data_IF_095081809129
#
_entry.id   IF_095081809129
#
_cell.length_a   1.000
_cell.length_b   1.000
_cell.length_c   1.000
_cell.angle_alpha   90.00
_cell.angle_beta   90.00
_cell.angle_gamma   90.00
#
_symmetry.space_group_name_H-M   'P 1'
#
loop_
_entity.id
_entity.type
_entity.pdbx_description
1 polymer ?
#
# COMPACT_ATOMS: atom_id res chain seq x y z
N UNK A 1 25.87 -2.06 7.62
CA UNK A 1 25.98 -0.78 7.02
C UNK A 1 24.78 0.33 7.82
N UNK A 2 25.08 2.25 7.69
CA UNK A 2 24.49 2.72 8.10
C UNK A 2 23.61 3.40 6.66
N UNK A 3 22.22 3.01 6.84
CA UNK A 3 21.20 2.78 6.01
C UNK A 3 19.93 3.64 6.44
N UNK A 4 19.65 4.95 5.49
CA UNK A 4 18.36 5.86 6.00
C UNK A 4 17.54 5.50 4.98
N UNK A 5 16.11 5.00 5.31
CA UNK A 5 15.05 4.39 4.53
C UNK A 5 14.06 5.90 4.58
N UNK A 6 13.82 6.64 3.18
CA UNK A 6 12.65 7.89 3.44
C UNK A 6 11.16 7.77 3.06
N UNK A 7 10.93 7.89 3.39
CA UNK A 7 9.28 8.10 3.10
C UNK A 7 8.62 9.61 3.59
N UNK A 8 7.58 10.33 2.71
CA UNK A 8 7.13 11.10 3.02
C UNK A 8 6.06 11.11 4.04
N UNK A 9 5.43 10.09 4.32
CA UNK A 9 4.57 10.01 5.05
C UNK A 9 4.32 9.18 6.69
N UNK A 10 3.73 9.40 7.51
CA UNK A 10 3.29 8.71 9.06
C UNK A 10 2.29 7.89 9.05
N UNK A 11 1.19 8.48 7.95
CA UNK A 11 -0.33 7.41 7.67
C UNK A 11 0.15 5.70 6.92
N UNK A 12 -0.53 5.16 7.33
CA UNK A 12 -0.76 3.53 6.89
C UNK A 12 -1.30 3.97 5.62
N UNK A 13 0.00 4.29 4.89
CA UNK A 13 0.02 3.78 3.06
C UNK A 13 0.88 2.89 2.41
N UNK A 14 0.49 1.87 1.97
CA UNK A 14 1.12 0.95 1.34
C UNK A 14 2.37 1.15 1.21
N UNK A 15 3.66 2.41 0.30
CA UNK A 15 4.60 2.59 0.64
C UNK A 15 5.11 3.04 1.97
N UNK A 16 4.49 3.50 3.21
CA UNK A 16 4.56 3.81 4.77
C UNK A 16 4.95 2.58 5.28
N UNK A 17 3.81 1.87 4.97
CA UNK A 17 3.64 -0.16 5.32
C UNK A 17 4.62 -0.61 4.54
N UNK A 18 5.51 -0.58 3.94
CA UNK A 18 6.35 -1.09 3.23
C UNK A 18 7.57 -0.50 3.70
N UNK A 19 8.00 0.43 4.28
CA UNK A 19 9.17 1.18 4.55
C UNK A 19 9.43 0.73 6.15
N UNK A 20 8.54 1.09 6.52
CA UNK A 20 8.67 0.34 8.34
C UNK A 20 8.83 -1.15 8.73
N UNK A 21 8.22 -1.87 7.73
CA UNK A 21 8.21 -3.44 7.81
C UNK A 21 9.66 -3.54 7.39
N UNK A 22 10.12 -2.98 6.30
CA UNK A 22 11.67 -3.54 5.38
C UNK A 22 12.92 -2.96 6.25
N UNK A 23 12.42 -1.75 7.52
CA UNK A 23 13.51 -1.22 8.25
C UNK A 23 13.71 -1.93 9.48
N UNK A 24 12.64 -2.70 9.77
CA UNK A 24 12.34 -3.41 10.67
C UNK A 24 13.40 -4.99 10.77
N UNK A 25 12.90 -5.71 9.68
CA UNK A 25 13.70 -6.45 9.10
C UNK A 25 14.84 -6.43 8.81
N UNK A 26 15.77 -5.58 8.27
CA UNK A 26 17.14 -4.90 8.18
C UNK A 26 17.97 -4.51 9.35
N UNK A 27 16.92 -4.39 10.50
CA UNK A 27 17.37 -4.04 11.80
C UNK A 27 17.75 -5.45 12.28
N UNK A 28 16.50 -6.39 12.18
CA UNK A 28 16.78 -7.53 12.79
C UNK A 28 18.08 -8.30 11.95
N UNK A 29 18.44 -7.64 10.41
CA UNK A 29 19.70 -8.52 9.86
C UNK A 29 20.88 -7.85 10.59
N UNK A 30 20.79 -7.17 11.27
CA UNK A 30 22.47 -6.52 11.81
C UNK A 30 22.21 -5.44 10.88
N UNK A 31 21.60 -4.33 10.23
CA UNK A 31 21.95 -3.01 9.99
C UNK A 31 21.32 -1.69 10.87
N UNK A 32 22.87 -0.86 10.94
CA UNK A 32 21.86 0.31 11.55
C UNK A 32 21.20 0.90 10.36
N UNK A 33 19.65 1.16 10.95
CA UNK A 33 18.64 1.66 10.45
C UNK A 33 18.22 2.63 10.96
N UNK A 34 17.85 3.25 10.50
CA UNK A 34 17.23 5.21 10.68
C UNK A 34 16.53 4.89 9.32
N UNK A 35 14.83 5.39 9.71
CA UNK A 35 14.10 5.96 8.93
C UNK A 35 13.31 7.60 9.35
N UNK A 36 13.28 8.16 8.06
CA UNK A 36 13.36 9.91 8.15
C UNK A 36 11.57 9.88 7.16
N UNK A 37 11.02 10.69 7.91
CA UNK A 37 9.62 10.59 7.58
C UNK A 37 8.91 12.37 7.67
N UNK A 38 8.11 12.54 6.92
CA UNK A 38 7.72 14.18 7.60
C UNK A 38 6.15 13.84 8.50
N UNK A 39 6.17 14.11 9.64
CA UNK A 39 5.38 14.37 10.70
C UNK A 39 4.38 15.10 10.26
N UNK A 40 3.17 14.99 9.35
CA UNK A 40 1.99 15.61 8.74
C UNK A 40 0.71 15.54 9.85
N UNK A 41 0.59 16.87 10.20
CA UNK A 41 -0.75 17.39 10.80
C UNK A 41 -0.21 17.63 12.10
N UNK A 42 1.30 17.33 12.63
CA UNK A 42 1.61 17.52 14.46
C UNK A 42 1.76 16.16 14.54
N UNK A 43 1.79 15.14 13.68
CA UNK A 43 2.21 13.37 14.30
C UNK A 43 4.14 13.88 14.57
N UNK A 44 4.19 13.17 15.31
CA UNK A 44 5.19 12.98 16.11
C UNK A 44 5.92 11.41 15.98
N UNK A 45 5.13 10.50 15.70
CA UNK A 45 5.02 8.86 15.74
C UNK A 45 4.18 8.67 14.39
N UNK A 46 4.72 7.18 14.10
CA UNK A 46 3.73 6.74 12.78
C UNK A 46 2.78 6.12 13.22
N UNK A 47 1.70 5.37 12.13
CA UNK A 47 0.63 5.05 12.55
C UNK A 47 0.77 3.93 13.70
N UNK A 48 2.05 3.22 13.40
CA UNK A 48 1.56 2.00 14.83
C UNK A 48 3.50 2.26 15.35
N UNK A 49 3.70 1.63 16.33
CA UNK A 49 4.90 1.28 17.24
C UNK A 49 5.71 0.26 16.05
N UNK A 50 7.20 1.33 15.73
CA UNK A 50 8.04 0.71 15.40
C UNK A 50 9.40 -0.08 16.28
N UNK A 51 9.72 -1.27 15.78
CA UNK A 51 10.92 -1.75 16.78
C UNK A 51 11.91 -0.79 17.64
N UNK A 52 12.15 -0.78 18.09
CA UNK A 52 13.21 -0.03 19.04
C UNK A 52 14.67 0.06 18.27
N UNK A 53 15.11 -0.83 17.87
CA UNK A 53 16.22 -1.36 17.09
C UNK A 53 16.35 -0.23 15.69
N UNK A 54 14.89 0.57 15.25
CA UNK A 54 14.98 1.86 14.44
C UNK A 54 15.11 2.76 14.52
N UNK A 55 15.87 3.79 14.19
CA UNK A 55 15.86 5.25 14.21
C UNK A 55 15.02 6.14 13.74
N UNK A 56 13.73 6.78 14.44
CA UNK A 56 12.90 7.22 13.53
C UNK A 56 12.99 9.03 14.26
N UNK A 57 13.25 9.49 12.50
CA UNK A 57 13.55 10.44 12.43
C UNK A 57 12.76 11.81 11.96
N UNK A 58 11.23 12.01 12.68
CA UNK A 58 10.51 12.75 12.37
C UNK A 58 10.65 14.19 12.15
N UNK A 59 10.49 14.42 10.81
CA UNK A 59 10.92 16.11 10.54
C UNK A 59 9.33 16.54 10.96
N UNK A 60 9.23 17.64 11.34
CA UNK A 60 7.79 18.57 11.74
C UNK A 60 7.30 18.93 10.70
N UNK A 61 6.11 18.95 10.12
CA UNK A 61 5.59 19.46 8.84
C UNK A 61 4.32 19.64 8.97
N UNK A 62 4.19 21.12 9.52
CA UNK A 62 3.23 21.62 9.88
C UNK A 62 1.69 21.71 8.40
N UNK A 63 0.33 21.56 8.92
CA UNK A 63 -0.76 22.02 7.85
C UNK A 63 -0.52 23.59 7.76
N UNK A 64 -0.96 23.85 6.28
CA UNK A 64 -1.47 25.28 6.08
C UNK A 64 -2.55 25.27 5.17
N UNK A 65 -3.79 25.43 5.54
CA UNK A 65 -4.67 25.80 4.91
C UNK A 65 -4.96 26.56 3.28
N UNK A 66 -4.39 27.33 3.17
CA UNK A 66 -4.60 27.42 2.17
C UNK A 66 -3.33 26.94 0.58
N UNK A 67 -2.59 26.49 1.07
CA UNK A 67 -1.74 24.90 0.68
C UNK A 67 -2.63 24.17 -0.71
N UNK A 68 -2.26 24.59 -1.88
CA UNK A 68 -2.52 23.23 -2.94
C UNK A 68 -2.03 22.25 -2.90
N UNK A 69 -2.32 21.09 -3.24
CA UNK A 69 -1.48 20.14 -3.47
C UNK A 69 0.21 19.92 -3.58
N UNK A 70 -0.35 20.40 -5.14
CA UNK A 70 1.67 20.82 -5.76
C UNK A 70 2.23 21.45 -5.09
N UNK A 71 1.99 22.62 -4.34
CA UNK A 71 2.37 23.79 -3.48
C UNK A 71 3.05 22.73 -1.81
N UNK A 72 2.01 21.76 -1.78
CA UNK A 72 2.60 20.46 -0.27
C UNK A 72 3.73 20.15 -0.89
N UNK A 73 3.56 19.46 -2.04
CA UNK A 73 4.25 18.21 -2.38
C UNK A 73 5.67 19.36 -2.39
N UNK A 74 5.83 20.36 -3.09
CA UNK A 74 7.34 21.04 -3.21
C UNK A 74 7.78 21.47 -2.08
N UNK A 75 6.87 21.59 -1.31
CA UNK A 75 7.54 22.18 0.29
C UNK A 75 7.52 21.12 1.43
N UNK A 76 7.02 19.60 1.02
CA UNK A 76 7.71 18.51 1.69
C UNK A 76 8.78 18.54 0.93
N UNK A 77 9.51 18.36 -0.19
CA UNK A 77 10.30 17.89 -0.86
C UNK A 77 11.52 18.91 -0.06
N UNK A 78 11.00 20.12 0.18
CA UNK A 78 12.03 21.36 0.60
C UNK A 78 12.57 21.03 1.99
N UNK A 79 11.47 20.67 3.03
CA UNK A 79 11.45 20.71 4.22
C UNK A 79 12.45 19.34 4.44
N UNK A 80 12.04 18.33 3.70
CA UNK A 80 12.72 16.80 3.95
C UNK A 80 14.38 17.08 3.95
N UNK A 81 14.24 17.94 2.56
CA UNK A 81 16.24 18.06 1.88
C UNK A 81 17.06 18.84 2.97
N UNK A 82 15.98 19.88 3.59
CA UNK A 82 17.11 20.67 4.26
C UNK A 82 17.08 19.97 6.15
N UNK A 83 16.02 18.66 6.03
CA UNK A 83 16.51 18.13 7.36
C UNK A 83 17.16 17.17 6.96
N UNK A 84 17.43 16.12 6.03
CA UNK A 84 18.38 15.37 5.64
C UNK A 84 20.02 15.71 5.89
N UNK A 85 20.85 14.78 6.08
CA UNK A 85 21.93 14.95 6.55
C UNK A 85 22.78 13.07 5.58
N UNK A 86 22.69 13.28 4.28
CA UNK A 86 23.17 12.15 3.29
C UNK A 86 24.61 11.67 4.12
N UNK A 87 25.31 12.47 4.21
CA UNK A 87 26.68 11.93 4.75
C UNK A 87 26.73 10.89 5.76
N UNK A 88 26.08 10.66 6.49
CA UNK A 88 25.65 9.93 7.73
C UNK A 88 25.23 8.66 7.51
N UNK A 89 25.21 7.99 5.95
CA UNK A 89 24.79 7.07 5.77
C UNK A 89 25.29 6.36 4.64
N UNK A 90 25.64 5.06 4.60
CA UNK A 90 26.49 4.72 3.79
C UNK A 90 25.48 4.23 2.29
N UNK A 91 23.96 3.84 3.06
CA UNK A 91 23.06 3.66 1.64
C UNK A 91 21.58 4.75 1.81
N UNK A 92 21.30 5.59 1.08
CA UNK A 92 20.32 6.60 1.13
C UNK A 92 19.43 5.61 0.05
N UNK A 93 17.97 5.19 0.69
CA UNK A 93 17.21 4.84 0.11
C UNK A 93 15.46 5.65 0.21
N UNK A 94 15.37 6.11 -0.95
CA UNK A 94 14.02 6.90 -1.08
C UNK A 94 12.79 5.84 -1.66
N UNK A 95 11.73 6.32 -0.85
CA UNK A 95 10.68 5.08 -0.74
C UNK A 95 9.54 6.06 -1.56
N UNK A 96 9.12 6.86 -2.21
CA UNK A 96 8.52 7.45 -2.67
C UNK A 96 9.15 9.33 -3.33
N UNK A 97 8.24 9.71 -4.48
CA UNK A 97 8.95 10.69 -5.34
C UNK A 97 8.89 12.21 -4.41
N UNK A 98 8.56 12.21 -3.80
CA UNK A 98 8.93 13.17 -2.39
C UNK A 98 10.27 12.83 -2.00
N UNK A 99 10.45 11.85 -1.12
CA UNK A 99 11.63 11.35 -0.34
C UNK A 99 13.06 11.90 -1.63
N UNK A 100 12.39 11.09 -2.86
CA UNK A 100 13.65 10.86 -4.26
C UNK A 100 14.28 12.03 -4.80
N UNK A 101 13.34 13.07 -4.65
CA UNK A 101 13.62 14.58 -4.89
C UNK A 101 14.00 15.36 -4.15
N UNK A 102 14.03 14.95 -2.70
CA UNK A 102 14.43 15.43 -1.06
C UNK A 102 16.03 14.98 -1.40
N UNK A 103 16.48 13.98 -1.43
CA UNK A 103 17.96 13.50 -1.01
C UNK A 103 18.82 13.72 -2.40
N UNK A 104 18.50 13.78 -3.60
CA UNK A 104 19.36 13.91 -4.18
C UNK A 104 19.56 12.38 -4.85
N UNK A 105 20.92 12.26 -4.71
CA UNK A 105 21.38 10.96 -4.93
C UNK A 105 21.08 9.48 -4.23
N UNK A 106 20.60 8.77 -4.67
CA UNK A 106 19.77 7.88 -3.37
C UNK A 106 19.45 6.53 -4.64
N UNK A 107 19.17 5.16 -4.06
CA UNK A 107 18.35 4.22 -4.92
C UNK A 107 16.95 4.50 -4.07
N UNK A 108 16.46 4.13 -5.49
CA UNK A 108 14.73 4.48 -5.10
C UNK A 108 13.82 3.42 -5.48
N UNK A 109 13.25 2.94 -4.52
CA UNK A 109 11.91 1.96 -4.51
C UNK A 109 10.72 2.55 -5.50
N UNK A 110 10.50 2.00 -6.20
CA UNK A 110 9.09 2.38 -7.69
C UNK A 110 8.30 1.16 -7.23
N UNK A 111 7.35 1.87 -6.30
CA UNK A 111 5.76 0.92 -5.91
C UNK A 111 4.33 0.92 -6.60
N UNK A 112 4.63 2.07 -7.86
CA UNK A 112 3.81 2.04 -9.21
C UNK A 112 4.39 3.31 -9.83
N UNK A 113 3.67 3.67 -11.13
CA UNK A 113 4.13 4.64 -11.61
C UNK A 113 2.70 5.36 -11.66
N UNK A 114 3.14 7.15 -11.07
CA UNK A 114 1.61 7.84 -11.26
C UNK A 114 1.82 8.62 -12.32
N UNK A 115 0.36 9.31 -12.91
CA UNK A 115 0.49 10.02 -13.76
C UNK A 115 -0.06 11.54 -13.04
N UNK A 116 0.65 12.66 -13.42
CA UNK A 116 0.36 14.08 -12.88
C UNK A 116 0.06 14.83 -14.14
N UNK A 117 -0.67 15.75 -14.12
CA UNK A 117 -1.32 16.61 -14.69
C UNK A 117 -0.85 17.91 -14.94
N UNK A 118 -0.66 18.13 -13.66
CA UNK A 118 0.46 19.59 -13.66
C UNK A 118 1.87 19.51 -14.22
N UNK A 119 2.28 20.31 -14.63
CA UNK A 119 3.53 20.07 -15.62
C UNK A 119 5.11 19.87 -14.31
N UNK A 120 4.72 20.79 -13.21
CA UNK A 120 6.04 20.53 -12.25
C UNK A 120 5.95 19.45 -11.31
N UNK A 121 4.88 19.07 -11.26
CA UNK A 121 4.73 17.17 -10.56
C UNK A 121 4.93 16.36 -11.77
N UNK A 122 4.69 16.52 -12.65
CA UNK A 122 5.41 15.48 -13.85
C UNK A 122 6.57 15.78 -13.91
N UNK A 123 7.47 16.90 -13.89
CA UNK A 123 8.84 17.15 -13.71
C UNK A 123 9.37 16.49 -12.34
N UNK A 124 8.56 16.27 -10.84
CA UNK A 124 9.06 16.13 -10.43
C UNK A 124 8.77 14.23 -10.07
N UNK A 125 8.48 13.49 -10.95
CA UNK A 125 7.94 12.49 -11.03
C UNK A 125 9.42 12.06 -11.87
N UNK A 126 8.99 12.75 -12.88
CA UNK A 126 9.93 12.31 -13.80
C UNK A 126 11.78 12.09 -13.09
N UNK A 127 11.86 13.69 -12.78
CA UNK A 127 13.29 13.24 -11.45
C UNK A 127 13.41 12.24 -10.70
N UNK A 128 12.45 11.76 -9.89
CA UNK A 128 12.29 10.36 -9.26
C UNK A 128 12.64 9.20 -9.27
N UNK A 129 12.32 9.43 -10.87
CA UNK A 129 12.83 8.10 -11.72
C UNK A 129 14.18 8.09 -12.38
N UNK A 130 14.73 9.29 -12.82
CA UNK A 130 15.87 9.49 -13.56
C UNK A 130 16.93 9.94 -12.47
N UNK A 131 17.13 10.33 -12.00
CA UNK A 131 18.25 10.85 -10.86
C UNK A 131 18.84 10.20 -10.21
N UNK A 132 17.58 9.24 -9.45
CA UNK A 132 18.42 8.19 -8.55
C UNK A 132 19.77 6.91 -9.09
N UNK A 133 20.35 6.93 -8.71
CA UNK A 133 21.66 5.98 -9.80
C UNK A 133 21.38 4.52 -9.30
N UNK A 134 20.09 3.81 -8.55
CA UNK A 134 19.73 2.58 -8.53
C UNK A 134 18.45 2.58 -8.34
N UNK A 135 17.59 1.58 -8.52
CA UNK A 135 16.25 1.50 -8.93
C UNK A 135 15.88 -0.32 -8.41
N UNK A 136 14.72 0.16 -8.06
CA UNK A 136 14.36 -1.33 -7.28
C UNK A 136 12.67 -0.97 -8.01
N UNK A 137 12.45 -2.19 -8.23
CA UNK A 137 10.30 -1.99 -8.09
C UNK A 137 10.17 -3.59 -7.50
N UNK A 138 9.05 -3.62 -7.02
CA UNK A 138 8.03 -4.63 -6.33
C UNK A 138 7.61 -5.32 -7.33
N UNK A 139 7.75 -5.80 -8.45
CA UNK A 139 7.11 -6.50 -9.25
C UNK A 139 8.04 -6.18 -10.40
N UNK A 140 7.93 -7.87 -11.48
CA UNK A 140 7.80 -7.84 -12.94
C UNK A 140 7.29 -7.10 -13.60
N UNK A 141 6.29 -6.20 -13.82
CA UNK A 141 5.22 -6.04 -13.89
C UNK A 141 6.27 -4.10 -14.31
N UNK A 142 5.81 -3.78 -12.72
CA UNK A 142 6.87 -2.02 -12.25
C UNK A 142 7.75 -1.98 -13.18
N UNK A 143 8.91 -3.00 -13.25
CA UNK A 143 9.96 -2.77 -13.71
C UNK A 143 9.73 -2.62 -15.18
N UNK A 144 9.17 -3.30 -15.92
CA UNK A 144 8.61 -3.75 -17.27
C UNK A 144 8.11 -1.78 -17.84
N UNK A 145 7.43 -1.39 -16.61
CA UNK A 145 6.79 -0.55 -17.06
C UNK A 145 8.10 0.55 -17.24
N UNK A 146 8.81 0.54 -15.98
CA UNK A 146 10.07 1.75 -15.96
C UNK A 146 10.68 1.69 -17.44
N UNK A 147 11.03 0.35 -17.62
CA UNK A 147 11.96 -0.27 -18.92
C UNK A 147 11.55 0.30 -20.35
N UNK A 148 10.01 0.35 -20.32
CA UNK A 148 9.35 0.54 -21.39
C UNK A 148 8.85 2.13 -21.45
N UNK A 149 9.29 3.05 -20.51
CA UNK A 149 8.81 4.58 -20.40
C UNK A 149 10.34 5.38 -20.31
N UNK A 150 11.70 4.22 -19.60
CA UNK A 150 12.40 5.21 -19.47
C UNK A 150 14.21 4.54 -19.89
N UNK A 151 14.14 3.45 -20.40
CA UNK A 151 14.79 2.42 -21.14
C UNK A 151 16.01 1.72 -19.59
N UNK A 152 15.51 2.48 -18.49
CA UNK A 152 15.84 1.64 -16.96
C UNK A 152 16.30 0.06 -17.25
N UNK A 153 16.60 -0.42 -16.56
CA UNK A 153 16.57 -1.93 -15.78
C UNK A 153 16.55 -2.08 -14.37
N UNK A 154 14.81 -2.00 -13.51
CA UNK A 154 15.48 -2.09 -12.32
C UNK A 154 15.97 -3.65 -12.21
N UNK A 155 16.01 -3.80 -10.46
CA UNK A 155 15.87 -5.13 -9.77
C UNK A 155 14.81 -4.93 -9.47
N UNK A 156 14.27 -6.32 -9.29
CA UNK A 156 13.01 -6.73 -8.94
C UNK A 156 13.09 -7.27 -7.23
N UNK A 157 12.63 -6.68 -6.55
CA UNK A 157 12.69 -7.08 -5.36
C UNK A 157 11.15 -6.89 -4.69
N UNK A 158 10.38 -8.06 -4.80
CA UNK A 158 9.01 -8.31 -3.80
C UNK A 158 8.55 -7.63 -2.49
N UNK A 159 7.98 -7.42 -2.38
CA UNK A 159 7.46 -6.97 -0.72
C UNK A 159 7.50 -7.77 -0.09
N UNK A 160 7.42 -8.32 1.10
CA UNK A 160 7.10 -8.77 2.25
C UNK A 160 5.95 -8.73 2.75
N UNK A 161 5.50 -9.47 3.33
CA UNK A 161 4.05 -9.31 3.96
C UNK A 161 4.39 -10.98 5.82
N UNK A 162 3.53 -9.74 6.54
CA UNK A 162 3.38 -10.17 7.72
C UNK A 162 3.18 -11.44 7.93
N UNK A 163 2.61 -12.65 7.07
CA UNK A 163 1.56 -13.58 7.12
C UNK A 163 1.49 -14.28 8.48
N UNK A 164 2.24 -14.34 10.00
CA UNK A 164 2.17 -14.86 10.86
C UNK A 164 1.02 -14.46 11.60
N UNK A 165 0.92 -12.66 11.96
CA UNK A 165 0.42 -11.95 12.17
C UNK A 165 -1.19 -11.90 11.66
N UNK A 166 -1.38 -12.14 10.18
CA UNK A 166 -2.62 -12.39 10.03
C UNK A 166 -3.05 -13.48 10.22
N UNK A 167 -2.34 -14.21 10.01
CA UNK A 167 -2.57 -16.13 10.23
C UNK A 167 -3.19 -16.40 11.74
N UNK A 168 -2.54 -15.49 12.74
CA UNK A 168 -2.97 -15.81 13.87
C UNK A 168 -4.35 -14.71 14.54
N UNK A 169 -4.33 -13.64 13.66
CA UNK A 169 -5.54 -13.48 13.60
C UNK A 169 -7.37 -13.81 13.51
N UNK A 170 -6.88 -14.54 12.43
CA UNK A 170 -7.78 -15.64 11.89
C UNK A 170 -7.95 -16.96 12.93
N UNK A 171 -6.87 -17.33 13.59
CA UNK A 171 -6.80 -18.44 14.15
C UNK A 171 -7.02 -17.88 15.98
N UNK A 172 -7.48 -16.53 16.41
CA UNK A 172 -7.92 -16.23 17.51
C UNK A 172 -9.38 -16.69 18.35
N UNK A 173 -10.01 -17.09 17.52
CA UNK A 173 -11.65 -17.27 17.49
C UNK A 173 -12.49 -15.44 17.99
N UNK A 174 -11.58 -14.68 17.94
CA UNK A 174 -12.30 -13.13 18.02
C UNK A 174 -12.98 -12.92 16.48
N UNK A 175 -14.13 -12.53 16.94
CA UNK A 175 -15.45 -12.62 16.32
C UNK A 175 -16.27 -11.22 16.49
N UNK A 176 -15.72 -9.99 17.21
CA UNK A 176 -15.95 -8.43 17.38
C UNK A 176 -16.60 -7.98 16.17
N UNK A 177 -15.58 -7.77 15.28
CA UNK A 177 -15.87 -7.38 14.34
C UNK A 177 -17.64 -7.45 13.41
N UNK A 178 -17.33 -9.36 13.30
CA UNK A 178 -18.38 -9.69 12.90
C UNK A 178 -19.82 -9.18 13.71
N UNK A 179 -19.41 -9.33 14.78
CA UNK A 179 -20.79 -8.93 15.66
C UNK A 179 -21.12 -7.29 15.82
N UNK A 180 -20.03 -7.01 15.67
CA UNK A 180 -20.52 -5.25 15.20
C UNK A 180 -21.07 -5.19 13.85
N UNK A 181 -20.09 -5.76 12.62
CA UNK A 181 -20.73 -4.81 11.05
C UNK A 181 -21.77 -6.39 10.68
N UNK A 182 -21.86 -7.33 11.32
CA UNK A 182 -22.70 -8.01 10.58
C UNK A 182 -21.83 -9.22 9.60
N UNK A 183 -22.00 -9.52 8.47
CA UNK A 183 -21.78 -10.58 7.46
C UNK A 183 -20.69 -9.46 6.76
N UNK A 184 -19.46 -9.07 6.38
CA UNK A 184 -19.60 -7.87 5.44
C UNK A 184 -18.27 -8.47 4.51
N UNK A 185 -18.52 -7.47 3.14
CA UNK A 185 -17.24 -7.33 2.25
C UNK A 185 -16.53 -6.08 2.69
N UNK A 186 -14.96 -6.31 2.79
CA UNK A 186 -14.08 -5.59 2.80
C UNK A 186 -13.09 -5.47 2.11
N UNK A 187 -13.24 -3.62 1.94
CA UNK A 187 -12.17 -2.80 1.08
C UNK A 187 -11.37 -2.35 1.71
N UNK A 188 -9.88 -2.66 1.82
CA UNK A 188 -9.03 -1.83 2.72
C UNK A 188 -8.10 -0.78 1.81
N UNK A 189 -8.42 0.51 2.27
CA UNK A 189 -7.70 1.44 1.49
C UNK A 189 -9.14 2.26 1.19
N UNK A 190 -7.84 3.84 1.35
CA UNK A 190 -8.98 4.93 0.91
C UNK A 190 -9.85 5.10 -0.33
N UNK A 191 -11.03 6.01 -0.13
CA UNK A 191 -11.97 6.24 -1.02
C UNK A 191 -11.27 6.76 -2.90
N UNK A 192 -10.92 6.46 -3.56
CA UNK A 192 -9.94 7.29 -4.49
C UNK A 192 -10.43 6.17 -6.12
N UNK A 193 -9.88 6.76 -6.77
CA UNK A 193 -9.84 6.36 -8.07
C UNK A 193 -9.35 5.09 -8.62
N UNK A 194 -7.95 5.17 -8.18
CA UNK A 194 -6.72 4.03 -8.42
C UNK A 194 -7.57 3.02 -7.45
N UNK A 195 -8.15 3.05 -6.85
CA UNK A 195 -8.77 1.74 -5.69
C UNK A 195 -9.92 1.08 -6.24
N UNK A 196 -10.59 1.82 -7.33
CA UNK A 196 -11.58 1.35 -8.33
C UNK A 196 -12.82 1.18 -7.01
N UNK A 197 -12.78 2.23 -6.50
CA UNK A 197 -14.27 2.19 -5.46
C UNK A 197 -15.63 2.08 -6.06
N UNK A 198 -15.66 2.96 -7.27
CA UNK A 198 -17.20 3.53 -7.73
C UNK A 198 -17.82 1.73 -8.56
N UNK A 199 -16.36 1.07 -9.12
CA UNK A 199 -16.31 -0.09 -9.83
C UNK A 199 -16.90 -1.33 -8.62
N UNK A 200 -16.57 -0.81 -7.27
CA UNK A 200 -17.14 -2.03 -6.23
C UNK A 200 -18.56 -1.62 -5.93
N UNK A 201 -18.89 -0.72 -6.18
CA UNK A 201 -20.35 -0.01 -5.90
C UNK A 201 -21.21 -0.58 -6.59
N UNK A 202 -21.01 -0.49 -7.99
CA UNK A 202 -21.71 -1.44 -9.05
C UNK A 202 -21.73 -2.48 -9.41
N UNK A 203 -20.35 -3.13 -8.60
CA UNK A 203 -20.43 -4.63 -8.47
C UNK A 203 -21.10 -5.38 -7.20
N UNK A 204 -21.21 -4.12 -5.88
CA UNK A 204 -21.68 -4.51 -4.87
C UNK A 204 -23.58 -4.61 -4.97
N UNK A 205 -24.14 -3.53 -5.59
CA UNK A 205 -25.06 -3.30 -5.96
C UNK A 205 -25.99 -4.60 -6.86
N UNK A 206 -25.04 -5.23 -7.69
CA UNK A 206 -25.69 -6.50 -8.49
C UNK A 206 -25.49 -7.75 -7.51
N UNK A 207 -25.24 -7.94 -6.28
CA UNK A 207 -25.35 -9.08 -5.47
C UNK A 207 -26.62 -9.30 -4.96
N UNK A 208 -27.15 -10.75 -4.95
CA UNK A 208 -28.31 -10.74 -4.27
C UNK A 208 -28.51 -11.34 -2.90
N UNK A 209 -27.22 -11.17 -2.03
CA UNK A 209 -27.03 -11.22 -0.61
C UNK A 209 -27.52 -9.81 -0.08
N UNK A 210 -28.87 -9.72 0.45
CA UNK A 210 -29.47 -8.60 1.33
C UNK A 210 -28.37 -8.34 2.98
N UNK A 211 -27.96 -9.66 3.32
CA UNK A 211 -27.33 -9.58 4.78
C UNK A 211 -25.89 -8.95 5.09
N UNK A 212 -25.13 -8.77 3.84
CA UNK A 212 -23.83 -7.98 3.60
C UNK A 212 -24.07 -6.20 3.63
N UNK A 213 -22.88 -6.38 4.21
CA UNK A 213 -22.20 -5.14 4.47
C UNK A 213 -20.90 -4.41 3.76
N UNK A 214 -21.33 -3.52 3.30
CA UNK A 214 -19.54 -3.09 2.47
C UNK A 214 -18.96 -2.31 3.38
N UNK A 215 -18.05 -2.43 3.52
CA UNK A 215 -16.88 -1.99 4.63
C UNK A 215 -16.02 -1.49 4.07
N UNK A 216 -15.15 0.16 4.49
CA UNK A 216 -14.13 0.55 3.50
C UNK A 216 -13.42 0.74 5.37
N UNK A 217 -11.97 0.36 4.97
CA UNK A 217 -11.07 0.50 5.74
C UNK A 217 -9.99 1.64 5.53
N UNK A 218 -9.53 2.57 5.52
CA UNK A 218 -8.76 3.45 4.83
C UNK A 218 -8.99 4.78 5.14
N UNK A 219 -7.81 5.69 5.51
CA UNK A 219 -7.94 6.72 5.82
C UNK A 219 -7.76 8.14 4.32
N UNK A 220 -8.01 9.26 4.73
CA UNK A 220 -8.20 10.23 3.63
C UNK A 220 -6.79 9.92 2.31
N UNK A 221 -6.03 10.56 1.46
CA UNK A 221 -4.84 10.66 0.47
C UNK A 221 -4.39 11.66 0.57
N UNK A 222 -3.27 12.01 -0.16
CA UNK A 222 -2.71 12.61 -0.34
C UNK A 222 -2.99 13.26 -1.32
N UNK A 223 -3.76 13.19 -2.19
CA UNK A 223 -4.35 13.89 -3.38
C UNK A 223 -5.55 14.26 -2.65
N UNK A 224 -6.55 15.88 -3.58
CA UNK A 224 -7.89 16.25 -3.30
C UNK A 224 -8.77 15.11 -4.26
N UNK A 225 -9.19 14.17 -3.38
CA UNK A 225 -10.36 13.24 -4.23
C UNK A 225 -11.74 13.41 -3.68
N UNK A 226 -11.91 15.18 -3.53
CA UNK A 226 -12.95 15.44 -2.83
C UNK A 226 -14.02 15.25 -3.75
N UNK A 227 -14.10 15.55 -5.45
CA UNK A 227 -15.04 15.81 -6.48
C UNK A 227 -15.38 13.88 -6.26
N UNK A 228 -14.39 13.05 -6.47
CA UNK A 228 -14.41 11.70 -6.84
C UNK A 228 -15.44 11.02 -5.29
N UNK A 229 -15.14 11.65 -4.00
CA UNK A 229 -15.71 11.04 -2.92
C UNK A 229 -17.42 11.67 -3.28
N UNK A 230 -17.47 12.75 -3.70
CA UNK A 230 -18.65 13.42 -4.08
C UNK A 230 -19.83 12.19 -4.80
N UNK A 231 -19.06 12.02 -5.95
CA UNK A 231 -19.00 10.98 -6.87
C UNK A 231 -19.69 9.65 -6.45
N UNK A 232 -18.82 9.28 -5.00
CA UNK A 232 -19.21 7.79 -4.61
C UNK A 232 -20.36 8.30 -4.05
N UNK A 233 -20.59 9.39 -3.26
CA UNK A 233 -21.52 9.48 -2.07
C UNK A 233 -23.03 9.31 -3.03
N UNK A 234 -22.86 10.29 -3.71
CA UNK A 234 -24.26 10.04 -4.93
C UNK A 234 -24.17 8.69 -5.60
N UNK A 235 -23.30 8.52 -5.94
CA UNK A 235 -23.65 6.88 -6.54
C UNK A 235 -24.11 5.99 -5.65
N UNK A 236 -23.50 5.68 -4.39
CA UNK A 236 -24.17 4.79 -3.69
C UNK A 236 -25.28 5.21 -3.31
N UNK A 237 -26.20 6.22 -2.93
CA UNK A 237 -26.69 6.68 -2.79
C UNK A 237 -28.50 6.22 -4.11
N UNK A 238 -27.83 6.34 -5.03
CA UNK A 238 -29.01 5.89 -6.36
C UNK A 238 -28.67 4.79 -6.34
N UNK A 239 -27.71 3.83 -5.88
CA UNK A 239 -27.94 2.55 -5.95
C UNK A 239 -28.33 1.93 -4.37
N UNK A 240 -28.96 2.61 -3.64
CA UNK A 240 -29.50 2.22 -2.45
C UNK A 240 -28.78 1.64 -1.28
N UNK A 241 -27.18 1.85 -1.41
CA UNK A 241 -26.24 1.13 -0.90
C UNK A 241 -25.76 2.75 0.48
N UNK A 242 -25.75 1.66 1.57
CA UNK A 242 -24.85 2.44 2.44
C UNK A 242 -23.44 2.36 3.35
N UNK A 243 -22.84 2.58 2.62
CA UNK A 243 -21.16 1.86 2.97
C UNK A 243 -20.75 2.06 4.74
N UNK A 244 -20.40 1.79 5.36
CA UNK A 244 -19.36 1.75 6.23
C UNK A 244 -18.34 2.12 6.37
N UNK A 245 -18.05 3.75 6.84
CA UNK A 245 -17.09 4.15 6.89
C UNK A 245 -15.80 4.06 7.69
N UNK A 246 -15.00 3.08 8.23
CA UNK A 246 -14.20 3.29 9.30
C UNK A 246 -13.58 4.24 9.33
N UNK A 247 -13.51 4.97 7.90
CA UNK A 247 -11.33 5.67 8.46
C UNK A 247 -10.24 4.61 8.90
N UNK A 248 -9.32 5.64 9.34
CA UNK A 248 -8.03 4.38 9.44
C UNK A 248 -8.17 3.80 10.77
N UNK A 249 -8.15 2.54 10.61
CA UNK A 249 -8.27 1.20 11.59
C UNK A 249 -6.70 0.74 11.89
N UNK A 250 -6.95 0.93 13.76
CA UNK A 250 -5.88 0.64 14.36
C UNK A 250 -5.11 -0.52 13.83
N UNK A 251 -3.49 -0.56 13.80
CA UNK A 251 -2.70 -1.57 13.37
C UNK A 251 -3.27 -2.70 13.87
N UNK A 252 -3.14 -2.51 15.12
CA UNK A 252 -3.83 -4.23 15.99
C UNK A 252 -4.84 -5.08 15.74
N UNK A 253 -5.81 -3.88 15.28
CA UNK A 253 -7.02 -4.69 14.92
C UNK A 253 -7.17 -4.79 13.61
N UNK A 254 -6.25 -4.33 12.45
CA UNK A 254 -6.56 -4.21 11.05
C UNK A 254 -6.58 -5.94 10.59
N UNK A 255 -5.60 -6.88 10.98
CA UNK A 255 -5.83 -8.02 10.65
C UNK A 255 -6.85 -8.93 11.28
N UNK A 256 -7.71 -8.32 12.28
CA UNK A 256 -8.98 -9.09 12.85
C UNK A 256 -9.61 -8.83 12.22
N UNK A 257 -10.20 -7.36 11.30
CA UNK A 257 -10.76 -7.11 10.39
C UNK A 257 -10.95 -7.64 9.12
N UNK A 258 -9.91 -7.91 8.64
CA UNK A 258 -9.84 -8.58 7.46
C UNK A 258 -10.09 -10.26 7.43
N UNK A 259 -9.54 -10.85 8.55
CA UNK A 259 -9.60 -12.59 9.20
C UNK A 259 -11.17 -12.11 9.39
N UNK A 260 -12.14 -11.62 9.88
CA UNK A 260 -13.61 -11.77 9.78
C UNK A 260 -14.34 -11.01 8.80
N UNK A 261 -13.57 -10.41 7.47
CA UNK A 261 -14.37 -10.35 6.16
C UNK A 261 -14.75 -11.73 5.42
N UNK A 262 -15.94 -11.55 4.71
CA UNK A 262 -16.65 -12.80 3.87
C UNK A 262 -15.63 -12.87 2.43
N UNK A 263 -15.45 -11.38 2.05
CA UNK A 263 -14.85 -11.43 1.12
C UNK A 263 -13.67 -9.70 0.96
N UNK A 264 -12.38 -10.01 0.15
CA UNK A 264 -11.90 -8.63 0.04
C UNK A 264 -11.85 -9.09 -1.33
N UNK A 265 -12.54 -7.48 -1.99
CA UNK A 265 -12.49 -7.21 -3.15
C UNK A 265 -11.20 -5.91 -3.49
N UNK A 266 -10.66 -6.88 -4.74
CA UNK A 266 -9.26 -5.70 -4.58
C UNK A 266 -9.30 -5.19 -6.15
N UNK A 267 -10.03 -4.29 -6.54
CA UNK A 267 -10.82 -3.97 -7.78
C UNK A 267 -9.64 -2.58 -8.21
N UNK A 268 -8.51 -2.24 -7.21
CA UNK A 268 -7.76 -1.11 -7.99
C UNK A 268 -7.45 -1.45 -9.51
N UNK A 269 -7.30 -0.32 -10.33
CA UNK A 269 -7.01 0.30 -11.38
C UNK A 269 -5.67 0.21 -11.82
N UNK A 270 -4.76 0.76 -10.73
CA UNK A 270 -3.40 0.70 -10.98
C UNK A 270 -3.01 0.18 -9.64
N UNK A 271 -1.91 -0.79 -9.52
CA UNK A 271 -1.03 -1.08 -8.41
C UNK A 271 0.54 -1.58 -9.19
N UNK A 272 1.33 -1.84 -8.17
CA UNK A 272 2.13 -2.31 -7.99
C UNK A 272 2.42 -3.46 -7.07
N UNK A 273 1.91 -4.08 -6.46
CA UNK A 273 2.04 -5.28 -5.66
C UNK A 273 0.96 -6.15 -5.07
N UNK A 274 -0.18 -5.30 -4.21
CA UNK A 274 -1.42 -5.52 -3.88
C UNK A 274 -1.14 -6.32 -2.18
N UNK A 275 -0.31 -5.35 -1.01
CA UNK A 275 -0.35 -5.89 0.04
C UNK A 275 -1.41 -6.23 0.68
N UNK A 276 -2.53 -5.39 0.60
CA UNK A 276 -3.94 -5.71 1.47
C UNK A 276 -4.32 -7.25 0.81
N UNK A 277 -4.22 -7.22 -0.22
CA UNK A 277 -4.57 -8.27 -0.76
C UNK A 277 -4.11 -9.73 -0.39
N UNK A 278 -2.60 -9.53 -0.56
CA UNK A 278 -1.64 -10.68 0.48
C UNK A 278 -1.88 -10.62 1.66
N UNK A 279 -2.17 -9.53 2.18
CA UNK A 279 -2.48 -9.99 3.93
C UNK A 279 -4.13 -10.52 4.27
N UNK A 280 -5.11 -10.23 3.25
CA UNK A 280 -6.39 -10.96 3.02
C UNK A 280 -6.27 -12.69 2.72
N UNK A 281 -4.92 -12.91 1.70
CA UNK A 281 -4.97 -14.28 1.42
C UNK A 281 -3.87 -14.62 3.07
N UNK A 282 -2.88 -14.20 3.39
CA UNK A 282 -2.38 -14.32 5.42
C UNK A 282 -3.66 -14.60 6.14
N UNK A 283 -4.59 -14.16 6.35
CA UNK A 283 -5.77 -14.14 7.07
C UNK A 283 -6.53 -16.01 6.29
N UNK A 284 -6.47 -15.94 5.48
CA UNK A 284 -7.64 -16.67 4.76
C UNK A 284 -9.14 -16.40 4.55
N UNK A 285 -8.61 -14.97 3.62
CA UNK A 285 -9.87 -13.91 3.78
C UNK A 285 -10.03 -14.70 2.08
N UNK A 286 -11.06 -15.10 1.23
CA UNK A 286 -11.16 -14.71 0.16
C UNK A 286 -10.81 -13.44 -0.82
N UNK A 287 -10.22 -13.43 -1.70
CA UNK A 287 -9.81 -12.35 -2.21
C UNK A 287 -10.60 -12.67 -3.98
N UNK A 288 -11.05 -11.36 -4.64
CA UNK A 288 -11.72 -10.91 -6.13
C UNK A 288 -10.59 -10.17 -6.14
N UNK A 289 -10.07 -10.19 -7.12
CA UNK A 289 -8.93 -9.18 -7.78
C UNK A 289 -9.45 -8.87 -9.02
N UNK A 290 -8.99 -7.65 -9.12
CA UNK A 290 -9.52 -7.25 -10.87
C UNK A 290 -8.17 -8.04 -11.22
N UNK A 291 -8.23 -7.72 -12.55
CA UNK A 291 -7.59 -8.63 -13.80
C UNK A 291 -6.46 -7.82 -14.65
N UNK A 292 -5.18 -7.22 -13.53
CA UNK A 292 -4.12 -6.25 -13.85
C UNK A 292 -3.11 -7.74 -14.27
N UNK A 293 -2.22 -7.32 -15.15
CA UNK A 293 -1.31 -8.26 -15.43
C UNK A 293 -0.06 -8.20 -14.04
N UNK A 294 -0.25 -7.24 -13.34
CA UNK A 294 0.36 -7.10 -11.76
C UNK A 294 -0.15 -8.08 -10.83
N UNK A 295 -1.20 -8.21 -11.26
CA UNK A 295 -1.90 -8.82 -9.88
C UNK A 295 -1.83 -10.42 -10.36
N UNK A 296 -2.13 -11.02 -11.89
CA UNK A 296 -1.02 -11.76 -12.02
C UNK A 296 -0.23 -12.74 -11.87
N UNK A 297 0.70 -11.83 -12.05
CA UNK A 297 1.98 -12.11 -11.76
C UNK A 297 2.05 -12.41 -9.93
N UNK A 298 1.79 -11.45 -9.45
CA UNK A 298 2.22 -11.41 -8.16
C UNK A 298 1.21 -12.81 -7.22
N UNK A 299 0.03 -12.65 -7.83
CA UNK A 299 -1.09 -13.55 -7.04
C UNK A 299 -1.27 -14.92 -7.65
N UNK A 300 -1.30 -15.25 -9.60
CA UNK A 300 -1.46 -16.64 -9.87
C UNK A 300 -2.67 -16.79 -9.68
N UNK A 301 -2.67 -18.58 -8.79
CA UNK A 301 -4.35 -18.89 -9.05
C UNK A 301 -4.51 -18.71 -7.65
N UNK A 302 -3.87 -17.74 -7.00
CA UNK A 302 -4.32 -17.66 -5.23
C UNK A 302 -5.56 -16.80 -5.34
N UNK A 303 -5.70 -15.94 -5.92
CA UNK A 303 -7.09 -15.16 -6.06
C UNK A 303 -7.85 -15.74 -7.66
N UNK A 304 -8.99 -15.01 -7.56
CA UNK A 304 -10.03 -14.89 -8.52
C UNK A 304 -9.92 -13.58 -9.40
N UNK A 305 -10.18 -13.40 -10.74
CA UNK A 305 -10.18 -12.35 -11.57
C UNK A 305 -11.15 -12.08 -12.01
N UNK A 306 -11.55 -10.82 -11.84
CA UNK A 306 -12.50 -10.14 -13.15
C UNK A 306 -12.00 -8.64 -13.52
N UNK A 307 -13.12 -7.94 -14.74
CA UNK A 307 -12.87 -6.82 -15.39
C UNK A 307 -13.80 -5.65 -15.25
N UNK A 308 -15.16 -6.90 -15.69
CA UNK A 308 -16.28 -5.49 -14.97
C UNK A 308 -17.05 -5.38 -14.35
N UNK A 309 -17.79 -4.81 -13.90
CA UNK A 309 -18.78 -4.81 -12.31
C UNK A 309 -19.61 -5.88 -12.52
N UNK A 310 -19.72 -6.67 -13.55
CA UNK A 310 -21.06 -7.85 -13.56
C UNK A 310 -20.08 -9.20 -13.49
N UNK A 311 -18.40 -9.42 -13.98
CA UNK A 311 -18.12 -10.12 -13.55
C UNK A 311 -17.12 -9.86 -11.98
N UNK A 312 -17.70 -8.99 -12.15
CA UNK A 312 -16.78 -8.46 -10.38
C UNK A 312 -18.08 -9.29 -9.42
N UNK A 313 -19.30 -8.68 -9.45
CA UNK A 313 -20.30 -9.70 -9.15
C UNK A 313 -20.30 -10.57 -8.83
N UNK A 314 -20.26 -11.58 -10.00
CA UNK A 314 -20.24 -13.20 -10.08
C UNK A 314 -19.40 -13.49 -9.41
N UNK A 315 -18.07 -13.25 -9.35
CA UNK A 315 -16.88 -13.72 -8.62
C UNK A 315 -17.38 -13.43 -6.65
N UNK A 316 -17.88 -12.10 -6.80
CA UNK A 316 -17.93 -11.87 -5.11
C UNK A 316 -19.20 -12.69 -4.96
N UNK A 317 -20.00 -13.15 -5.38
CA UNK A 317 -21.24 -14.39 -5.04
C UNK A 317 -20.61 -15.91 -5.00
N UNK A 318 -19.91 -15.74 -6.17
CA UNK A 318 -19.21 -17.14 -5.89
C UNK A 318 -18.16 -17.37 -4.76
N UNK A 319 -17.73 -16.73 -4.49
CA UNK A 319 -16.70 -16.39 -3.42
C UNK A 319 -17.76 -16.76 -2.30
N UNK A 320 -18.46 -15.75 -1.81
CA UNK A 320 -19.35 -15.71 -0.76
C UNK A 320 -20.28 -16.85 -0.74
N UNK A 321 -20.80 -17.82 -1.64
CA UNK A 321 -21.65 -18.88 -1.51
C UNK A 321 -20.65 -20.06 -1.51
N UNK A 322 -19.49 -20.48 -1.91
CA UNK A 322 -18.92 -21.54 -1.87
C UNK A 322 -17.29 -21.24 -1.07
N UNK A 323 -17.02 -21.71 0.13
CA UNK A 323 -15.89 -22.04 0.36
C UNK A 323 -14.63 -22.39 -0.06
N UNK A 324 -13.99 -21.37 -0.12
CA UNK A 324 -12.29 -21.68 -0.90
C UNK A 324 -11.54 -22.48 -0.30
N UNK A 325 -10.54 -23.16 -0.83
CA UNK A 325 -9.67 -23.53 -0.36
C UNK A 325 -8.16 -22.72 0.21
N UNK A 326 -8.23 -22.29 1.36
CA UNK A 326 -7.49 -21.22 1.58
C UNK A 326 -5.79 -21.32 1.14
N UNK A 327 -5.74 -22.54 1.14
CA UNK A 327 -4.14 -22.97 1.31
C UNK A 327 -3.27 -22.26 -0.20
N UNK A 328 -3.45 -22.59 -0.83
CA UNK A 328 -2.53 -21.29 -2.24
C UNK A 328 -2.37 -20.31 -1.25
N UNK A 329 -3.14 -19.78 -1.48
CA UNK A 329 -2.88 -17.84 -0.85
C UNK A 329 -2.26 -17.97 0.28
N UNK A 330 -2.68 -18.74 1.30
CA UNK A 330 -1.32 -18.70 2.70
C UNK A 330 -0.28 -19.29 2.23
N UNK A 331 -0.14 -20.44 1.91
CA UNK A 331 1.55 -20.39 1.11
C UNK A 331 2.12 -19.50 0.30
N UNK A 332 1.43 -18.94 -0.64
CA UNK A 332 1.88 -17.54 -1.20
C UNK A 332 2.93 -16.62 -0.31
N UNK A 333 2.00 -16.31 0.42
CA UNK A 333 2.08 -15.16 1.49
C UNK A 333 3.04 -15.75 2.87
N UNK A 334 3.09 -17.00 2.45
CA UNK A 334 4.00 -17.16 3.55
C UNK A 334 5.30 -17.29 3.28
N UNK A 335 5.70 -17.50 1.61
CA UNK A 335 6.84 -17.55 0.99
C UNK A 335 7.12 -16.11 0.62
N UNK A 336 6.57 -14.88 1.00
CA UNK A 336 7.13 -13.80 0.53
C UNK A 336 7.19 -13.11 2.28
N UNK A 337 8.96 -13.78 2.94
CA UNK A 337 8.65 -12.78 4.24
C UNK A 337 9.35 -11.11 3.88
N UNK A 338 9.58 -10.39 4.86
CA UNK A 338 10.13 -9.29 4.98
C UNK A 338 11.40 -9.44 5.23
N UNK A 339 11.98 -10.62 5.96
CA UNK A 339 13.43 -11.23 6.23
C UNK A 339 14.03 -11.53 4.74
N UNK A 340 13.38 -11.84 3.82
CA UNK A 340 13.80 -11.86 2.64
C UNK A 340 14.15 -11.35 1.73
N UNK A 341 13.05 -10.33 2.01
CA UNK A 341 13.14 -8.71 1.24
C UNK A 341 14.28 -7.97 1.16
N UNK A 342 14.27 -8.05 3.07
CA UNK A 342 15.57 -7.02 3.51
C UNK A 342 17.26 -8.42 3.23
N UNK A 343 16.60 -9.34 2.63
CA UNK A 343 18.33 -9.93 2.31
C UNK A 343 18.40 -9.63 0.73
N UNK A 344 17.67 -9.83 -0.01
CA UNK A 344 17.50 -8.95 -1.14
C UNK A 344 17.88 -8.01 -1.41
N UNK A 345 17.75 -6.82 -0.64
CA UNK A 345 17.95 -5.38 -0.13
C UNK A 345 19.98 -5.66 -0.16
N UNK A 346 19.85 -6.32 0.91
CA UNK A 346 21.49 -6.63 1.13
C UNK A 346 22.40 -6.62 0.37
N UNK A 347 21.94 -7.73 -0.74
CA UNK A 347 22.39 -8.64 -1.78
C UNK A 347 22.94 -7.01 -2.83
N UNK A 348 21.56 -6.67 -3.21
CA UNK A 348 21.85 -4.95 -3.89
C UNK A 348 22.62 -4.23 -3.39
N UNK A 349 22.52 -3.66 -2.31
CA UNK A 349 22.95 -3.00 -1.83
C UNK A 349 24.86 -2.88 -1.77
N UNK A 350 24.71 -4.52 -1.67
CA UNK A 350 26.32 -4.80 -1.94
C UNK A 350 26.92 -4.79 -3.19
N UNK A 351 26.71 -5.18 -4.16
CA UNK A 351 26.38 -4.95 -5.41
C UNK A 351 26.64 -3.78 -5.72
N UNK A 352 26.52 -2.55 -5.14
CA UNK A 352 26.57 -1.64 -5.29
C UNK A 352 27.01 -0.84 -5.38
N UNK A 353 28.57 -1.33 -4.30
CA UNK A 353 29.86 -0.72 -3.50
C UNK A 353 30.95 -1.67 -4.74
#
# INVERSE_FOLDING_TARGET
MKISLLTYSSKPRGGVVHTLALAEALARAGQDVSVWSLGRGGDSTFFRAVDPAVDIRMVPFEHRDEENVGERILRSIDVLRQAFTPNEYDIVHAQDCISANAVGRCIRTIHHLDEFTTPELAACHERAITAPYARICVSAAVASDVRRGWGFEPTVIPNGVDAERFTAAAQSGRSHWREKLGRYVLAVGGIEPRKGSLDLLDAFARLAAHDLRLVFAGGETLFDYRDYRSEFDRRAAELGIEPVILGTVDDDELPHLVAQAAVLPFFSTKEGFGLAAMEALAASTPVVARDLPVLREVFGDSVTYASTAATMAAELERALATPQDPSPGLTLARSLTWDEAARRHLEFYSSLR
#
